data_IF_066532795394
#
_entry.id   IF_066532795394
#
_cell.length_a   1.000
_cell.length_b   1.000
_cell.length_c   1.000
_cell.angle_alpha   90.00
_cell.angle_beta   90.00
_cell.angle_gamma   90.00
#
_symmetry.space_group_name_H-M   'P 1'
#
loop_
_entity.id
_entity.type
_entity.pdbx_description
1 polymer ?
#
# COMPACT_ATOMS: atom_id res chain seq x y z
N UNK A 1 -31.23 -29.77 -26.38
CA UNK A 1 -31.66 -28.19 -26.35
C UNK A 1 -32.77 -28.14 -25.07
N UNK A 2 -32.36 -27.46 -24.50
CA UNK A 2 -33.18 -26.87 -23.63
C UNK A 2 -32.47 -25.62 -22.59
N UNK A 3 -32.42 -24.26 -23.64
CA UNK A 3 -31.75 -22.80 -23.12
C UNK A 3 -32.95 -22.65 -21.43
N UNK A 4 -32.36 -22.55 -20.82
CA UNK A 4 -32.91 -22.06 -19.56
C UNK A 4 -32.35 -20.82 -19.66
N UNK A 5 -33.12 -19.43 -20.14
CA UNK A 5 -33.02 -18.55 -19.93
C UNK A 5 -32.72 -17.93 -18.91
N UNK A 6 -31.61 -17.12 -18.28
CA UNK A 6 -30.91 -16.60 -17.45
C UNK A 6 -32.12 -15.06 -17.42
N UNK A 7 -33.12 -15.62 -16.33
CA UNK A 7 -33.59 -14.36 -16.06
C UNK A 7 -32.82 -13.30 -15.63
N UNK A 8 -33.09 -11.34 -16.29
CA UNK A 8 -32.27 -10.64 -15.60
C UNK A 8 -32.77 -10.48 -13.88
N UNK A 9 -31.64 -10.87 -13.41
CA UNK A 9 -31.82 -10.48 -12.00
C UNK A 9 -31.91 -8.71 -11.42
N UNK A 10 -33.05 -8.50 -11.22
CA UNK A 10 -33.25 -7.05 -11.09
C UNK A 10 -32.82 -6.63 -10.17
N UNK A 11 -31.94 -5.43 -10.51
CA UNK A 11 -30.90 -4.80 -9.13
C UNK A 11 -31.74 -4.45 -8.19
N UNK A 12 -31.36 -4.53 -6.88
CA UNK A 12 -31.99 -4.20 -6.27
C UNK A 12 -31.85 -2.27 -5.86
N UNK A 13 -32.25 -1.55 -5.41
CA UNK A 13 -31.64 -0.56 -5.30
C UNK A 13 -30.95 -0.53 -4.18
N UNK A 14 -29.71 0.62 -4.32
CA UNK A 14 -28.93 0.56 -2.98
C UNK A 14 -29.72 1.12 -1.97
N UNK A 15 -30.66 1.92 -1.73
CA UNK A 15 -31.33 2.61 -0.67
C UNK A 15 -31.96 1.16 -0.24
N UNK A 16 -32.90 0.64 -1.25
CA UNK A 16 -33.47 -0.67 -0.54
C UNK A 16 -33.11 -1.72 0.09
N UNK A 17 -31.37 -1.96 -0.48
CA UNK A 17 -30.24 -2.79 0.07
C UNK A 17 -29.70 -2.28 1.76
N UNK A 18 -29.51 -1.16 1.67
CA UNK A 18 -29.12 -0.46 3.01
C UNK A 18 -30.46 -0.80 4.09
N UNK A 19 -31.48 -0.21 3.66
CA UNK A 19 -33.10 -0.69 4.46
C UNK A 19 -32.97 -2.00 5.28
N UNK A 20 -32.67 -2.82 4.09
CA UNK A 20 -32.76 -4.37 4.36
C UNK A 20 -31.72 -4.81 5.52
N UNK A 21 -30.55 -4.25 5.21
CA UNK A 21 -29.35 -4.69 5.88
C UNK A 21 -29.39 -3.83 7.67
N UNK A 22 -30.29 -2.87 7.41
CA UNK A 22 -29.97 -2.09 9.05
C UNK A 22 -31.63 -2.97 9.42
N UNK A 23 -32.73 -3.07 8.85
CA UNK A 23 -33.71 -3.80 9.56
C UNK A 23 -33.53 -5.40 9.75
N UNK A 24 -32.54 -6.14 9.84
CA UNK A 24 -31.52 -6.97 9.89
C UNK A 24 -31.11 -7.07 11.03
N UNK A 25 -30.24 -5.80 11.31
CA UNK A 25 -29.44 -5.40 12.99
C UNK A 25 -30.75 -5.16 13.62
N UNK A 26 -31.36 -4.57 13.38
CA UNK A 26 -32.44 -4.13 14.79
C UNK A 26 -33.53 -5.30 14.61
N UNK A 27 -33.86 -6.64 13.67
CA UNK A 27 -34.15 -7.64 14.29
C UNK A 27 -32.93 -8.50 15.63
N UNK A 28 -31.80 -8.53 15.10
CA UNK A 28 -30.63 -8.93 15.66
C UNK A 28 -30.80 -8.92 17.10
N UNK A 29 -30.39 -7.34 17.41
CA UNK A 29 -30.76 -6.42 18.51
C UNK A 29 -31.88 -6.94 19.50
N UNK A 30 -33.05 -6.81 18.96
CA UNK A 30 -34.55 -7.17 19.89
C UNK A 30 -34.40 -8.23 20.04
N UNK A 31 -33.79 -9.23 19.58
CA UNK A 31 -33.27 -11.01 19.96
C UNK A 31 -32.38 -11.13 20.94
N UNK A 32 -31.72 -10.02 21.24
CA UNK A 32 -30.14 -10.05 21.96
C UNK A 32 -29.43 -10.46 21.37
N UNK A 33 -28.86 -10.33 20.16
CA UNK A 33 -28.29 -11.31 19.71
C UNK A 33 -27.45 -9.80 18.91
N UNK A 34 -26.92 -9.03 19.65
CA UNK A 34 -26.22 -7.57 18.83
C UNK A 34 -24.53 -7.80 18.52
N UNK A 35 -24.72 -8.42 17.35
CA UNK A 35 -23.26 -8.54 17.02
C UNK A 35 -21.71 -7.41 17.68
N UNK A 36 -22.56 -6.29 17.54
CA UNK A 36 -21.49 -5.16 17.96
C UNK A 36 -20.84 -5.60 19.24
N UNK A 37 -21.92 -6.04 20.51
CA UNK A 37 -21.63 -6.41 21.82
C UNK A 37 -20.60 -7.48 21.98
N UNK A 38 -20.27 -8.01 21.05
CA UNK A 38 -19.13 -10.03 20.47
C UNK A 38 -18.07 -8.56 20.82
N UNK A 39 -17.49 -8.41 21.34
CA UNK A 39 -15.82 -7.57 21.70
C UNK A 39 -14.62 -8.73 21.80
N UNK A 40 -14.88 -10.32 21.23
CA UNK A 40 -13.88 -11.02 21.33
C UNK A 40 -14.29 -12.71 20.23
N UNK A 41 -13.92 -12.96 19.92
CA UNK A 41 -13.58 -14.46 19.10
C UNK A 41 -12.41 -15.22 19.23
N UNK A 42 -12.59 -16.18 20.03
CA UNK A 42 -10.73 -17.19 20.02
C UNK A 42 -10.88 -17.63 18.60
N UNK A 43 -9.64 -17.10 17.56
CA UNK A 43 -9.53 -17.91 16.84
C UNK A 43 -8.09 -18.91 16.92
N UNK A 44 -7.94 -19.68 15.54
CA UNK A 44 -6.67 -20.59 15.80
C UNK A 44 -5.68 -20.25 14.86
N UNK A 45 -6.10 -20.46 13.32
CA UNK A 45 -6.14 -20.60 12.35
C UNK A 45 -6.43 -19.45 11.41
N UNK A 46 -5.38 -18.88 10.51
CA UNK A 46 -5.47 -18.65 9.04
C UNK A 46 -6.13 -19.49 8.01
N UNK A 47 -6.89 -18.84 6.99
CA UNK A 47 -7.09 -19.43 5.68
C UNK A 47 -5.72 -19.87 5.06
N UNK A 48 -5.13 -19.42 4.83
CA UNK A 48 -3.73 -19.90 3.89
C UNK A 48 -2.66 -20.43 5.63
N UNK A 49 -2.65 -20.22 6.27
CA UNK A 49 -1.89 -21.59 7.61
C UNK A 49 -2.76 -23.04 7.43
N UNK A 50 -4.20 -23.13 7.15
CA UNK A 50 -5.18 -23.90 7.16
C UNK A 50 -4.51 -24.70 5.34
N UNK A 51 -4.39 -24.61 4.41
CA UNK A 51 -4.00 -24.34 3.29
C UNK A 51 -2.61 -25.17 2.97
N UNK A 52 -1.79 -24.71 3.67
CA UNK A 52 -0.54 -24.66 3.96
C UNK A 52 -0.10 -26.01 4.50
N UNK A 53 -0.74 -26.31 5.69
CA UNK A 53 -0.93 -27.46 6.20
C UNK A 53 -1.99 -28.29 6.26
N UNK A 54 -2.52 -28.63 5.12
CA UNK A 54 -4.06 -29.19 5.16
C UNK A 54 -3.98 -30.16 5.36
N UNK A 55 -2.35 -31.28 4.89
CA UNK A 55 -2.71 -33.00 5.29
C UNK A 55 -2.52 -33.06 6.57
N UNK A 56 -2.11 -32.35 7.60
CA UNK A 56 -1.92 -32.38 8.76
C UNK A 56 -3.09 -32.00 9.34
N UNK A 57 -3.77 -30.98 9.11
CA UNK A 57 -5.13 -30.36 9.46
C UNK A 57 -6.15 -30.91 9.06
N UNK A 58 -6.09 -31.91 8.05
CA UNK A 58 -6.96 -32.63 7.48
C UNK A 58 -8.12 -33.35 8.92
N UNK A 59 -9.29 -33.30 8.95
CA UNK A 59 -10.21 -34.43 10.08
C UNK A 59 -10.00 -33.29 11.44
N UNK A 60 -9.24 -32.37 11.38
CA UNK A 60 -9.21 -31.49 12.81
C UNK A 60 -9.86 -30.47 13.30
N UNK A 61 -10.48 -29.84 13.98
CA UNK A 61 -11.30 -28.67 14.52
C UNK A 61 -10.65 -27.35 14.34
N UNK A 62 -11.17 -26.25 13.61
CA UNK A 62 -10.36 -25.30 13.54
C UNK A 62 -11.37 -23.85 13.85
N UNK A 63 -10.77 -23.09 14.45
CA UNK A 63 -11.67 -21.51 14.14
C UNK A 63 -11.12 -20.75 13.55
N UNK A 64 -11.76 -20.10 12.37
CA UNK A 64 -11.25 -19.20 11.69
C UNK A 64 -12.57 -17.94 11.69
N UNK A 65 -11.68 -16.73 11.02
CA UNK A 65 -12.91 -15.51 11.32
C UNK A 65 -12.11 -14.56 10.94
N UNK A 66 -13.54 -13.97 9.57
CA UNK A 66 -13.26 -13.55 8.44
C UNK A 66 -14.44 -12.56 7.95
N UNK A 67 -14.44 -12.20 6.81
CA UNK A 67 -15.25 -11.41 6.04
C UNK A 67 -15.89 -12.52 5.03
N UNK A 68 -17.45 -12.48 5.01
CA UNK A 68 -17.99 -13.04 3.89
C UNK A 68 -17.99 -12.21 2.72
N UNK A 69 -16.87 -13.30 1.64
CA UNK A 69 -16.81 -12.51 0.39
C UNK A 69 -18.02 -13.31 -0.93
N UNK A 70 -18.49 -14.17 -0.48
CA UNK A 70 -19.61 -14.76 -1.51
C UNK A 70 -20.30 -15.56 -0.45
N UNK A 71 -21.55 -15.84 -0.90
CA UNK A 71 -22.40 -17.13 -0.51
C UNK A 71 -23.44 -17.54 -1.39
N UNK A 72 -23.40 -18.74 -1.61
CA UNK A 72 -24.37 -19.76 -2.46
C UNK A 72 -25.34 -20.34 -2.00
N UNK A 73 -26.34 -20.65 -1.66
CA UNK A 73 -27.05 -21.55 -0.92
C UNK A 73 -27.91 -22.13 -1.92
N UNK A 74 -27.96 -23.27 -2.10
CA UNK A 74 -28.79 -24.42 -2.23
C UNK A 74 -29.22 -25.87 -1.68
N UNK A 75 -30.88 -25.29 -1.04
CA UNK A 75 -31.54 -25.78 -0.32
C UNK A 75 -30.79 -25.83 0.93
N UNK A 76 -30.59 -27.33 1.44
CA UNK A 76 -30.38 -27.49 2.68
C UNK A 76 -28.26 -26.83 2.84
N UNK A 77 -27.67 -26.58 1.87
CA UNK A 77 -26.05 -26.52 2.16
C UNK A 77 -26.05 -25.24 1.50
N UNK A 78 -25.00 -24.14 2.17
CA UNK A 78 -24.46 -23.03 1.80
C UNK A 78 -23.30 -23.17 1.60
N UNK A 79 -22.68 -22.81 0.54
CA UNK A 79 -20.94 -22.55 0.20
C UNK A 79 -20.63 -21.16 0.67
N UNK A 80 -19.94 -20.70 0.89
CA UNK A 80 -19.52 -19.41 1.48
C UNK A 80 -17.55 -18.92 1.15
N UNK A 81 -17.41 -18.14 0.63
CA UNK A 81 -16.03 -17.78 0.96
C UNK A 81 -15.24 -16.73 1.84
N UNK A 82 -14.51 -17.17 2.96
CA UNK A 82 -14.02 -16.43 3.82
C UNK A 82 -12.87 -15.69 3.31
N UNK A 83 -12.91 -14.24 3.86
CA UNK A 83 -11.30 -13.99 4.27
C UNK A 83 -11.37 -13.14 5.28
N UNK A 84 -9.97 -13.76 5.14
CA UNK A 84 -9.38 -13.21 6.59
C UNK A 84 -7.57 -12.30 6.28
N UNK A 85 -6.96 -11.75 6.89
CA UNK A 85 -5.75 -11.57 6.87
C UNK A 85 -4.37 -12.01 5.94
N UNK A 86 -4.54 -13.94 5.75
CA UNK A 86 -3.45 -14.44 4.91
C UNK A 86 -4.62 -14.53 3.76
N UNK A 87 -5.78 -14.66 3.35
CA UNK A 87 -6.56 -15.18 2.64
C UNK A 87 -7.45 -15.57 2.12
N UNK A 88 -8.06 -16.54 1.65
CA UNK A 88 -9.10 -16.98 1.51
C UNK A 88 -10.05 -18.40 1.96
N UNK A 89 -10.47 -18.81 2.70
CA UNK A 89 -10.98 -20.58 2.24
C UNK A 89 -12.46 -20.28 2.35
N UNK A 90 -12.94 -21.47 1.56
CA UNK A 90 -14.56 -22.04 1.57
C UNK A 90 -14.94 -22.61 2.99
N UNK A 91 -16.40 -22.12 3.03
CA UNK A 91 -16.89 -22.23 4.07
C UNK A 91 -18.00 -23.42 3.59
N UNK A 92 -18.56 -24.48 4.26
CA UNK A 92 -19.32 -25.57 3.88
C UNK A 92 -20.17 -25.68 4.81
N UNK A 93 -21.41 -25.18 5.20
CA UNK A 93 -21.90 -24.69 5.92
C UNK A 93 -23.63 -26.33 5.11
N UNK A 94 -23.65 -27.26 6.38
CA UNK A 94 -25.04 -28.34 6.07
C UNK A 94 -26.18 -28.10 6.94
N UNK A 95 -27.36 -27.52 6.94
CA UNK A 95 -28.17 -27.80 7.94
C UNK A 95 -28.04 -28.88 8.78
N UNK A 96 -28.03 -30.10 8.06
CA UNK A 96 -28.14 -31.77 9.11
C UNK A 96 -26.82 -31.66 9.47
N UNK A 97 -26.28 -31.07 10.07
CA UNK A 97 -24.57 -31.03 10.18
C UNK A 97 -24.46 -29.94 11.52
N UNK A 98 -25.47 -29.11 11.55
CA UNK A 98 -25.37 -27.63 12.18
C UNK A 98 -27.10 -27.55 13.24
N UNK A 99 -26.78 -27.03 14.21
CA UNK A 99 -27.90 -26.44 15.03
C UNK A 99 -28.77 -25.76 14.08
N UNK A 100 -30.00 -26.47 14.03
CA UNK A 100 -31.20 -25.76 12.90
C UNK A 100 -31.42 -24.11 12.75
N UNK A 101 -31.31 -23.78 14.49
CA UNK A 101 -31.34 -22.79 14.81
C UNK A 101 -30.44 -21.15 14.02
N UNK A 102 -29.03 -21.92 14.09
CA UNK A 102 -27.90 -21.48 13.79
C UNK A 102 -27.70 -21.20 12.57
N UNK A 103 -28.12 -22.52 11.56
CA UNK A 103 -28.04 -22.74 10.24
C UNK A 103 -29.08 -21.78 9.53
N UNK A 104 -30.67 -21.88 10.27
CA UNK A 104 -31.28 -20.73 9.94
C UNK A 104 -30.99 -19.25 9.91
N UNK A 105 -30.22 -18.60 11.07
CA UNK A 105 -29.94 -17.38 11.20
C UNK A 105 -28.34 -17.32 10.66
N UNK A 106 -27.77 -18.51 9.95
CA UNK A 106 -26.25 -18.38 8.98
C UNK A 106 -26.73 -17.80 7.59
N UNK A 107 -28.34 -18.49 7.38
CA UNK A 107 -28.99 -18.21 6.02
C UNK A 107 -29.03 -16.54 6.17
N UNK A 108 -29.24 -15.89 6.92
CA UNK A 108 -29.44 -14.52 6.74
C UNK A 108 -28.52 -13.46 6.54
N UNK A 109 -27.52 -14.20 6.84
CA UNK A 109 -26.08 -13.34 6.81
C UNK A 109 -25.94 -12.80 5.60
N UNK A 110 -25.09 -11.96 5.16
CA UNK A 110 -25.36 -10.83 4.37
C UNK A 110 -23.65 -10.76 3.82
N UNK A 111 -22.90 -11.18 2.67
CA UNK A 111 -21.75 -10.82 2.06
C UNK A 111 -21.60 -9.52 2.54
N UNK A 112 -19.88 -9.31 3.09
CA UNK A 112 -19.82 -8.37 3.65
C UNK A 112 -20.06 -8.59 5.51
N UNK A 113 -20.61 -9.16 5.55
CA UNK A 113 -20.68 -9.59 7.32
C UNK A 113 -18.88 -10.25 7.60
N UNK A 114 -18.99 -10.00 9.09
CA UNK A 114 -17.69 -10.52 9.65
C UNK A 114 -18.23 -11.43 10.71
N UNK A 115 -17.60 -12.72 10.43
CA UNK A 115 -17.87 -13.58 10.97
C UNK A 115 -17.28 -15.06 11.78
N UNK A 116 -17.10 -15.41 12.58
CA UNK A 116 -16.52 -16.33 13.39
C UNK A 116 -17.17 -18.18 12.97
N UNK A 117 -16.25 -18.81 12.77
CA UNK A 117 -16.75 -20.30 12.36
C UNK A 117 -15.60 -21.01 13.39
N UNK A 118 -16.71 -22.09 14.09
CA UNK A 118 -15.88 -23.02 14.21
C UNK A 118 -16.11 -24.46 13.78
N UNK A 119 -15.61 -24.92 13.32
CA UNK A 119 -15.49 -26.11 12.10
C UNK A 119 -14.63 -26.99 12.24
N UNK A 120 -14.38 -28.25 10.89
CA UNK A 120 -13.36 -28.98 11.01
C UNK A 120 -13.07 -29.31 9.26
N UNK A 121 -11.49 -29.10 9.24
CA UNK A 121 -10.98 -28.87 8.06
C UNK A 121 -11.41 -30.18 7.36
N UNK A 122 -11.28 -30.14 6.31
CA UNK A 122 -12.02 -30.95 5.12
C UNK A 122 -11.40 -30.48 3.63
N UNK A 123 -11.80 -31.64 2.35
CA UNK A 123 -11.48 -31.31 0.75
C UNK A 123 -13.18 -31.84 0.61
N UNK A 124 -13.87 -30.86 0.08
CA UNK A 124 -14.77 -31.14 -0.85
C UNK A 124 -14.70 -32.40 -2.32
N UNK A 125 -15.81 -33.21 -2.35
CA UNK A 125 -16.11 -34.36 -3.87
C UNK A 125 -15.01 -33.53 -4.69
N UNK A 126 -15.33 -32.09 -5.17
CA UNK A 126 -13.93 -31.07 -5.80
C UNK A 126 -12.71 -31.08 -5.74
N UNK A 127 -12.49 -31.58 -4.34
CA UNK A 127 -11.14 -31.25 -4.06
C UNK A 127 -10.39 -29.91 -3.79
N UNK A 128 -11.85 -28.82 -3.22
CA UNK A 128 -11.25 -27.99 -3.00
C UNK A 128 -11.03 -28.14 -1.23
N UNK A 129 -10.32 -27.37 -0.61
CA UNK A 129 -9.78 -27.46 0.70
C UNK A 129 -10.81 -26.25 1.37
N UNK A 130 -11.39 -26.51 2.80
CA UNK A 130 -12.87 -26.29 3.34
C UNK A 130 -12.74 -26.56 4.48
N UNK A 131 -13.75 -25.28 5.56
CA UNK A 131 -13.92 -25.66 6.64
C UNK A 131 -15.24 -26.17 6.40
N UNK A 132 -15.53 -27.01 7.24
CA UNK A 132 -17.32 -27.89 7.39
C UNK A 132 -17.44 -26.88 9.00
N UNK A 133 -18.34 -25.98 8.49
CA UNK A 133 -18.94 -25.04 9.48
C UNK A 133 -20.00 -26.13 10.48
N UNK A 134 -19.53 -26.37 11.91
CA UNK A 134 -20.03 -26.77 12.81
C UNK A 134 -21.14 -25.67 13.64
N UNK A 135 -20.29 -24.28 13.87
CA UNK A 135 -20.76 -23.50 14.53
C UNK A 135 -20.47 -22.00 13.67
N UNK A 136 -21.80 -21.12 13.91
CA UNK A 136 -20.83 -19.82 13.02
C UNK A 136 -21.48 -18.46 14.16
N UNK A 137 -20.87 -17.41 14.59
CA UNK A 137 -20.91 -16.77 15.26
C UNK A 137 -20.99 -15.31 14.26
N UNK A 138 -21.97 -14.38 14.14
CA UNK A 138 -21.93 -13.19 13.65
C UNK A 138 -21.01 -12.25 14.40
N UNK A 139 -19.79 -11.39 13.74
CA UNK A 139 -19.19 -10.69 14.51
C UNK A 139 -19.51 -9.02 14.34
N UNK A 140 -20.14 -8.92 13.06
CA UNK A 140 -19.95 -7.85 12.50
C UNK A 140 -20.89 -7.37 11.67
N UNK A 141 -21.80 -6.36 11.56
CA UNK A 141 -23.07 -6.18 10.37
C UNK A 141 -22.47 -5.85 9.61
N UNK A 142 -22.83 -6.26 8.24
CA UNK A 142 -22.04 -4.80 7.13
C UNK A 142 -22.96 -4.43 6.89
N UNK A 143 -23.20 -3.15 7.39
CA UNK A 143 -24.50 -2.02 7.00
C UNK A 143 -24.28 -1.58 5.40
N UNK A 144 -22.59 -1.64 4.78
CA UNK A 144 -22.72 -1.50 3.15
C UNK A 144 -22.40 -2.76 2.68
N UNK A 145 -23.08 -2.56 1.51
CA UNK A 145 -22.72 -3.60 0.78
C UNK A 145 -21.54 -3.41 0.02
N UNK A 146 -20.46 -4.87 -0.09
CA UNK A 146 -19.32 -4.47 -0.84
C UNK A 146 -19.82 -4.14 -2.14
N UNK A 147 -18.54 -3.39 -2.85
CA UNK A 147 -18.93 -3.47 -4.42
C UNK A 147 -18.78 -4.81 -5.31
N UNK A 148 -19.80 -4.47 -5.79
CA UNK A 148 -19.67 -5.65 -7.17
C UNK A 148 -18.24 -6.19 -7.44
N UNK A 149 -18.30 -7.24 -7.98
CA UNK A 149 -16.88 -8.15 -8.65
C UNK A 149 -16.41 -7.58 -9.79
N UNK A 150 -17.09 -7.14 -10.98
CA UNK A 150 -17.13 -6.74 -12.41
C UNK A 150 -16.68 -5.47 -12.50
N UNK A 151 -17.65 -4.48 -11.52
CA UNK A 151 -17.63 -3.22 -11.87
C UNK A 151 -17.48 -1.97 -10.67
N UNK A 152 -17.77 -2.73 -9.51
CA UNK A 152 -18.08 -1.90 -8.23
C UNK A 152 -16.66 -0.54 -7.79
N UNK A 153 -15.45 -1.17 -8.42
CA UNK A 153 -14.13 -0.47 -7.71
C UNK A 153 -13.01 0.23 -8.89
N UNK A 154 -13.23 -0.36 -9.59
CA UNK A 154 -12.04 -0.11 -10.78
C UNK A 154 -11.67 1.80 -10.87
N UNK A 155 -12.91 2.57 -10.82
CA UNK A 155 -12.63 4.17 -10.09
C UNK A 155 -11.54 4.81 -9.64
N UNK A 156 -10.79 5.38 -9.89
CA UNK A 156 -8.85 5.30 -9.41
C UNK A 156 -9.41 6.41 -8.37
N UNK A 157 -9.69 7.49 -8.14
CA UNK A 157 -10.48 8.04 -7.45
C UNK A 157 -11.31 7.78 -6.09
N UNK A 158 -12.17 7.02 -6.10
CA UNK A 158 -12.61 6.54 -5.33
C UNK A 158 -12.22 5.34 -4.21
N UNK A 159 -11.10 4.41 -4.90
CA UNK A 159 -10.35 3.90 -4.53
C UNK A 159 -9.71 4.49 -3.44
N UNK A 160 -9.19 5.51 -3.67
CA UNK A 160 -7.95 6.52 -2.92
C UNK A 160 -9.06 7.19 -2.05
N UNK A 161 -10.66 7.00 -2.21
CA UNK A 161 -11.13 7.70 -1.26
C UNK A 161 -11.58 6.65 -0.08
N UNK A 162 -11.75 5.63 -0.40
CA UNK A 162 -12.31 4.44 0.39
C UNK A 162 -10.97 3.50 0.25
N UNK A 163 -10.00 3.72 0.41
CA UNK A 163 -8.80 2.77 0.96
C UNK A 163 -9.13 1.39 1.47
N UNK A 164 -10.70 1.48 2.32
CA UNK A 164 -10.52 0.32 3.09
C UNK A 164 -11.42 -0.58 2.63
N UNK A 165 -12.08 -0.01 1.51
CA UNK A 165 -12.84 -1.11 0.37
C UNK A 165 -11.80 -1.59 -0.52
N UNK A 166 -11.07 -0.98 -1.31
CA UNK A 166 -10.35 -1.19 -2.15
C UNK A 166 -8.76 -2.24 -1.51
N UNK A 167 -8.56 -2.40 -0.21
CA UNK A 167 -8.30 -3.54 0.13
C UNK A 167 -8.86 -4.43 0.65
N UNK A 168 -9.94 -4.55 0.87
CA UNK A 168 -11.08 -5.90 1.16
C UNK A 168 -10.94 -6.58 -0.57
N UNK A 169 -11.20 -5.71 -1.75
CA UNK A 169 -11.75 -6.21 -2.82
C UNK A 169 -10.52 -6.69 -4.07
N UNK A 170 -9.05 -5.52 -3.92
CA UNK A 170 -7.83 -5.64 -4.53
C UNK A 170 -6.92 -6.06 -4.07
N UNK A 171 -6.86 -7.67 -3.62
CA UNK A 171 -5.60 -8.26 -2.80
C UNK A 171 -4.11 -7.76 -3.13
N UNK A 172 -3.97 -7.61 -4.46
CA UNK A 172 -2.44 -6.53 -5.06
C UNK A 172 -2.34 -5.10 -4.52
N UNK A 173 -3.30 -4.63 -3.81
CA UNK A 173 -3.24 -3.27 -3.31
C UNK A 173 -2.83 -3.56 -1.84
N UNK A 174 -3.16 -4.72 -1.12
CA UNK A 174 -2.99 -4.81 0.24
C UNK A 174 -1.65 -5.30 0.08
N UNK A 175 -0.61 -6.47 -1.17
CA UNK A 175 0.19 -6.73 -1.34
C UNK A 175 1.29 -5.58 -1.45
N UNK A 176 0.79 -4.41 -1.68
CA UNK A 176 1.35 -3.46 -2.25
C UNK A 176 2.31 -2.43 -0.51
N UNK A 177 1.07 -2.68 0.36
CA UNK A 177 1.12 -2.08 1.66
C UNK A 177 2.08 -3.09 2.45
N UNK A 178 1.75 -4.16 2.48
CA UNK A 178 2.91 -5.07 2.76
C UNK A 178 4.21 -5.13 2.41
N UNK A 179 4.56 -4.99 0.91
CA UNK A 179 5.92 -4.74 0.73
C UNK A 179 6.36 -3.48 1.29
N UNK A 180 5.39 -2.21 0.94
CA UNK A 180 6.01 -0.54 1.97
C UNK A 180 6.25 -0.82 3.04
N UNK A 181 5.53 -2.10 4.23
CA UNK A 181 5.96 -1.95 5.57
C UNK A 181 7.34 -3.15 5.12
N UNK A 182 7.64 -3.63 4.40
CA UNK A 182 8.81 -4.50 4.43
C UNK A 182 10.30 -3.95 4.06
N UNK A 183 9.42 -2.89 3.12
CA UNK A 183 10.90 -2.14 2.34
C UNK A 183 10.76 -1.22 3.93
N UNK A 184 10.05 -0.77 4.28
CA UNK A 184 10.60 0.27 5.63
C UNK A 184 11.49 -0.17 6.67
N UNK A 185 10.84 -1.34 7.02
CA UNK A 185 11.85 -2.13 8.04
C UNK A 185 13.36 -2.97 7.56
N UNK A 186 13.06 -2.88 6.35
CA UNK A 186 14.69 -3.18 5.76
C UNK A 186 15.23 -2.03 5.47
N UNK A 187 15.08 -1.04 5.07
CA UNK A 187 15.88 0.22 5.34
C UNK A 187 16.08 0.67 6.63
N UNK A 188 15.64 0.34 7.64
CA UNK A 188 16.20 0.58 8.90
C UNK A 188 17.17 -0.74 9.52
N UNK A 189 16.82 -1.92 9.17
CA UNK A 189 17.74 -3.11 9.30
C UNK A 189 19.01 -2.44 8.94
N UNK A 190 18.50 -2.38 7.34
CA UNK A 190 20.22 -2.27 6.64
C UNK A 190 20.88 -0.70 7.09
N UNK A 191 20.37 -0.06 7.17
CA UNK A 191 21.00 1.44 8.30
C UNK A 191 21.64 1.00 9.41
N UNK A 192 20.77 0.66 10.25
CA UNK A 192 21.16 0.01 11.75
C UNK A 192 22.34 -0.87 12.06
N UNK A 193 22.39 -2.13 11.13
CA UNK A 193 23.46 -2.76 10.62
C UNK A 193 24.77 -2.51 10.61
N UNK A 194 24.40 -1.02 9.31
CA UNK A 194 26.17 -0.36 9.53
C UNK A 194 26.52 0.89 10.26
N UNK A 195 25.64 0.83 11.67
CA UNK A 195 26.30 1.84 12.37
C UNK A 195 25.43 3.10 12.41
N UNK A 196 24.41 3.56 11.54
CA UNK A 196 23.36 4.56 10.90
C UNK A 196 22.82 4.78 12.42
N UNK A 197 22.34 5.83 13.25
CA UNK A 197 21.68 5.66 14.63
C UNK A 197 20.30 6.54 14.04
N UNK A 198 19.01 5.85 14.20
CA UNK A 198 18.03 6.48 13.52
C UNK A 198 17.67 7.67 14.83
N UNK A 199 17.19 8.90 14.09
CA UNK A 199 17.05 10.02 15.26
C UNK A 199 15.68 10.81 14.39
N UNK A 200 14.87 11.08 15.19
CA UNK A 200 13.65 12.29 15.51
C UNK A 200 14.00 13.72 15.74
N UNK A 201 13.91 14.57 14.29
CA UNK A 201 14.26 15.75 14.11
C UNK A 201 12.74 16.66 14.31
N UNK A 202 12.55 18.13 14.79
CA UNK A 202 11.75 18.98 14.67
C UNK A 202 10.58 18.60 13.39
N UNK A 203 9.41 18.41 13.75
CA UNK A 203 8.50 18.35 12.38
C UNK A 203 8.20 19.93 12.04
N UNK A 204 7.88 20.66 13.73
CA UNK A 204 7.46 22.35 13.28
C UNK A 204 9.21 23.13 13.09
N UNK A 205 9.12 23.99 12.28
CA UNK A 205 10.23 24.89 12.51
C UNK A 205 9.77 25.96 12.71
N UNK A 206 10.65 27.21 12.86
CA UNK A 206 10.33 28.58 13.52
C UNK A 206 11.28 29.21 11.71
N UNK A 207 11.52 28.22 10.85
CA UNK A 207 12.40 28.87 9.56
C UNK A 207 11.82 27.24 8.55
N UNK A 208 11.71 27.56 7.32
CA UNK A 208 11.71 26.93 6.37
C UNK A 208 12.64 27.14 5.28
N UNK A 209 13.35 25.64 5.29
CA UNK A 209 14.99 25.24 5.01
C UNK A 209 15.37 24.13 4.42
N UNK A 210 16.19 23.85 3.66
CA UNK A 210 16.84 22.54 3.50
C UNK A 210 16.48 22.11 2.26
N UNK A 211 15.62 22.59 1.51
CA UNK A 211 15.16 22.30 0.30
C UNK A 211 14.54 23.59 -0.68
N UNK A 212 13.77 23.49 -1.40
CA UNK A 212 13.62 24.44 -2.48
C UNK A 212 12.20 24.09 -3.02
N UNK A 213 11.12 24.33 -1.49
CA UNK A 213 9.46 24.03 -1.89
C UNK A 213 8.85 25.30 -0.80
N UNK A 214 7.41 25.15 -0.89
CA UNK A 214 6.66 26.05 0.00
C UNK A 214 6.26 25.22 0.52
N UNK A 215 6.78 25.90 1.92
CA UNK A 215 5.97 25.25 3.15
C UNK A 215 3.99 25.27 3.73
N UNK A 216 3.74 24.44 4.41
CA UNK A 216 2.66 24.65 5.18
C UNK A 216 2.87 25.63 6.14
N UNK A 217 2.23 26.35 6.62
CA UNK A 217 2.41 27.27 7.71
C UNK A 217 1.59 27.39 8.79
N UNK A 218 1.32 27.27 9.88
CA UNK A 218 0.19 27.39 11.53
C UNK A 218 1.03 28.24 12.08
N UNK A 219 0.22 28.45 13.56
CA UNK A 219 0.33 29.50 14.41
C UNK A 219 0.62 28.63 15.71
N UNK A 220 1.62 28.56 16.70
CA UNK A 220 1.58 28.26 17.81
C UNK A 220 0.99 29.01 19.02
N UNK A 221 0.21 29.07 19.71
CA UNK A 221 -0.88 29.87 19.93
C UNK A 221 -0.31 30.41 21.52
N UNK A 222 0.36 29.51 22.20
CA UNK A 222 1.32 30.24 23.25
C UNK A 222 2.22 31.00 23.26
N UNK A 223 3.11 30.80 21.95
CA UNK A 223 4.49 31.51 21.83
C UNK A 223 4.09 32.87 20.67
N UNK A 224 2.73 32.84 20.26
CA UNK A 224 2.08 33.73 19.23
C UNK A 224 3.59 34.17 18.46
N UNK A 225 3.66 33.15 17.83
CA UNK A 225 4.49 33.36 16.53
C UNK A 225 3.73 31.96 15.42
N UNK A 226 4.40 32.39 13.84
CA UNK A 226 4.12 31.25 12.76
C UNK A 226 5.32 30.09 13.70
N UNK A 227 4.71 29.41 12.94
CA UNK A 227 5.22 27.93 12.90
C UNK A 227 5.60 27.51 10.98
N UNK A 228 6.25 26.69 10.52
CA UNK A 228 6.19 25.87 9.04
C UNK A 228 6.39 24.62 9.41
N UNK A 229 5.36 23.71 9.16
CA UNK A 229 5.74 21.91 8.73
C UNK A 229 7.07 22.16 7.70
N UNK A 230 7.94 21.25 8.05
CA UNK A 230 9.28 20.78 7.62
C UNK A 230 9.22 20.42 6.19
N UNK A 231 9.92 21.28 5.19
CA UNK A 231 10.30 20.33 3.85
C UNK A 231 11.17 19.90 3.47
N UNK A 232 12.08 19.59 4.25
CA UNK A 232 13.38 18.77 4.45
C UNK A 232 13.42 18.67 6.26
N UNK A 233 14.34 17.41 6.11
CA UNK A 233 15.20 16.80 7.73
C UNK A 233 16.30 17.26 7.50
N UNK A 234 17.26 17.88 6.57
CA UNK A 234 18.48 18.56 6.17
C UNK A 234 19.25 18.97 7.47
N UNK A 235 18.59 20.31 7.60
CA UNK A 235 19.54 21.03 8.60
C UNK A 235 19.47 20.69 9.96
N UNK A 236 18.08 19.93 10.49
CA UNK A 236 18.51 19.44 12.15
C UNK A 236 19.37 18.30 12.24
N UNK A 237 19.57 17.44 11.17
CA UNK A 237 20.53 16.29 10.49
C UNK A 237 22.13 16.94 10.82
N UNK A 238 22.30 18.02 9.84
CA UNK A 238 23.79 18.30 9.95
C UNK A 238 23.61 19.11 11.13
N UNK A 239 23.11 19.65 11.79
CA UNK A 239 23.83 19.99 13.33
C UNK A 239 23.76 18.58 14.41
N UNK A 240 23.40 17.46 14.02
CA UNK A 240 23.78 16.40 14.96
C UNK A 240 24.84 15.92 14.13
N UNK A 241 25.08 16.13 12.71
CA UNK A 241 26.67 15.62 12.53
C UNK A 241 27.96 16.34 13.37
N UNK A 242 27.47 18.13 13.20
CA UNK A 242 28.54 19.23 13.70
C UNK A 242 28.40 18.83 15.29
N UNK A 243 27.85 17.79 16.06
CA UNK A 243 27.81 17.70 17.43
C UNK A 243 28.17 16.13 17.65
N UNK A 244 28.97 15.80 16.56
CA UNK A 244 29.41 15.04 16.88
C UNK A 244 29.13 13.62 16.60
N UNK A 245 27.47 13.18 15.94
CA UNK A 245 27.07 11.96 15.34
C UNK A 245 27.26 11.78 13.97
N UNK A 246 28.79 10.48 14.16
CA UNK A 246 29.09 10.22 12.55
C UNK A 246 28.17 10.12 11.95
N UNK A 247 27.09 9.25 12.19
CA UNK A 247 26.10 8.67 11.21
C UNK A 247 24.60 8.39 11.79
N UNK A 248 23.89 9.41 10.84
CA UNK A 248 22.50 9.51 11.54
C UNK A 248 21.59 9.12 10.10
N UNK A 249 20.29 8.77 10.64
CA UNK A 249 19.27 9.19 9.85
C UNK A 249 17.94 9.04 10.52
N UNK A 250 17.11 9.71 9.09
CA UNK A 250 15.98 9.82 10.00
C UNK A 250 14.68 9.22 8.55
N UNK A 251 13.81 8.60 9.14
CA UNK A 251 12.50 8.04 8.46
C UNK A 251 11.32 8.62 8.30
N UNK A 252 11.64 10.09 8.09
CA UNK A 252 9.82 10.94 8.41
C UNK A 252 9.22 11.61 7.48
N UNK A 253 8.36 11.93 8.20
CA UNK A 253 6.86 13.06 7.34
C UNK A 253 7.72 13.96 6.88
N UNK A 254 7.85 14.41 5.37
CA UNK A 254 7.93 15.73 5.21
C UNK A 254 6.46 16.88 4.42
N UNK A 255 6.34 18.02 4.50
CA UNK A 255 5.33 18.29 3.95
C UNK A 255 5.47 19.43 2.79
N UNK A 256 5.18 19.77 1.76
CA UNK A 256 5.42 20.88 0.63
C UNK A 256 4.01 21.00 -0.01
N UNK A 257 3.71 22.32 0.26
CA UNK A 257 2.75 22.53 0.15
C UNK A 257 2.15 23.06 -1.30
N UNK A 258 2.43 22.13 -2.67
CA UNK A 258 3.13 22.09 -3.45
C UNK A 258 1.59 21.04 -4.66
N UNK A 259 1.56 20.86 -5.75
CA UNK A 259 0.08 20.48 -6.42
C UNK A 259 0.52 18.87 -6.34
N UNK A 260 -0.28 18.09 -6.52
CA UNK A 260 -0.80 16.92 -6.68
C UNK A 260 -0.72 16.32 -8.24
N UNK A 261 0.16 15.04 -7.93
CA UNK A 261 -0.02 14.66 -9.29
C UNK A 261 0.11 12.96 -9.16
N UNK A 262 0.48 11.78 -10.14
CA UNK A 262 0.59 10.21 -9.44
C UNK A 262 1.92 10.39 -8.79
N UNK A 263 2.97 11.09 -8.88
CA UNK A 263 4.58 11.20 -8.16
C UNK A 263 4.48 11.91 -7.02
N UNK A 264 3.26 12.96 -7.29
CA UNK A 264 3.77 14.19 -5.84
C UNK A 264 2.56 13.82 -4.81
N UNK A 265 2.56 13.95 -3.73
CA UNK A 265 1.38 13.92 -2.76
C UNK A 265 2.13 15.03 -1.36
N UNK A 266 1.24 15.62 -0.93
CA UNK A 266 2.04 17.28 -0.20
C UNK A 266 2.67 16.96 1.14
N UNK A 267 2.29 15.77 0.99
CA UNK A 267 2.84 15.18 2.78
C UNK A 267 3.17 13.35 1.82
N UNK A 268 4.75 13.28 2.32
CA UNK A 268 5.55 12.31 1.80
C UNK A 268 7.01 11.58 2.88
N UNK A 269 6.79 10.82 2.13
CA UNK A 269 8.16 9.65 3.67
C UNK A 269 9.19 9.88 2.75
N UNK A 270 10.57 10.18 3.15
CA UNK A 270 11.59 10.42 3.08
C UNK A 270 12.95 9.90 3.82
N UNK A 271 13.63 8.86 3.55
CA UNK A 271 14.88 8.88 3.97
C UNK A 271 15.95 9.78 3.88
N UNK A 272 16.56 10.33 4.94
CA UNK A 272 17.62 11.15 4.57
C UNK A 272 18.52 10.69 5.54
N UNK A 273 19.72 10.67 5.09
CA UNK A 273 21.20 10.06 6.43
C UNK A 273 22.29 10.59 5.90
N UNK A 274 23.37 10.99 7.07
CA UNK A 274 24.24 11.81 7.05
C UNK A 274 25.23 11.14 7.17
N UNK A 275 26.59 10.98 6.78
CA UNK A 275 27.50 9.91 7.09
C UNK A 275 28.78 11.11 7.09
N UNK A 276 29.71 11.25 8.36
CA UNK A 276 31.28 12.11 8.46
C UNK A 276 31.88 11.48 7.42
N UNK A 277 32.85 12.12 7.38
CA UNK A 277 34.00 11.58 6.37
C UNK A 277 34.22 10.47 5.42
N UNK A 278 32.52 10.99 4.93
CA UNK A 278 32.11 10.06 3.63
C UNK A 278 31.96 11.49 2.59
N UNK A 279 31.92 10.31 1.10
CA UNK A 279 31.71 11.26 -0.01
C UNK A 279 30.41 11.04 -1.01
N UNK A 280 29.93 11.58 -1.94
CA UNK A 280 29.02 11.08 -2.53
C UNK A 280 29.52 9.57 -3.57
N UNK A 281 30.51 8.99 -3.69
CA UNK A 281 30.49 8.21 -3.57
C UNK A 281 30.15 6.91 -3.06
N UNK A 282 30.71 6.88 -1.67
CA UNK A 282 30.31 5.84 -0.51
C UNK A 282 28.67 6.11 -0.35
N UNK A 283 27.68 7.19 -0.76
CA UNK A 283 26.30 7.35 -0.61
C UNK A 283 25.62 6.54 -1.99
N UNK A 284 26.62 6.58 -2.88
CA UNK A 284 26.09 5.70 -4.26
C UNK A 284 26.31 4.38 -4.38
N UNK A 285 27.43 3.85 -3.66
CA UNK A 285 27.56 2.14 -2.78
C UNK A 285 26.12 1.95 -1.91
N UNK A 286 26.35 2.95 -1.34
CA UNK A 286 25.08 2.69 0.07
C UNK A 286 23.88 2.38 -0.34
N UNK A 287 23.45 3.05 -1.49
CA UNK A 287 22.28 3.55 -1.94
C UNK A 287 22.18 2.20 -2.82
N UNK A 288 23.04 1.54 -3.93
CA UNK A 288 22.67 0.38 -4.75
C UNK A 288 22.66 -0.63 -3.74
N UNK A 289 23.54 -1.08 -3.09
CA UNK A 289 23.40 -2.15 -1.49
C UNK A 289 22.12 -1.73 -1.29
N UNK A 290 21.35 -0.49 -0.91
CA UNK A 290 19.96 -0.89 -0.21
C UNK A 290 19.33 -1.18 -1.11
N UNK A 291 19.02 -0.91 -2.07
CA UNK A 291 18.10 -1.04 -3.06
C UNK A 291 17.87 -2.39 -3.48
N UNK A 292 19.31 -3.06 -3.78
CA UNK A 292 19.53 -3.86 -4.47
C UNK A 292 19.19 -5.56 -3.36
N UNK A 293 19.94 -5.09 -2.20
CA UNK A 293 19.17 -5.87 -1.09
C UNK A 293 18.07 -6.00 -0.47
N UNK A 294 17.67 -5.18 -0.70
CA UNK A 294 16.05 -4.84 -0.40
C UNK A 294 14.96 -5.61 -1.62
N UNK A 295 15.33 -5.61 -3.07
CA UNK A 295 14.88 -6.25 -4.12
C UNK A 295 15.14 -7.65 -3.82
N UNK A 296 16.08 -8.28 -3.30
CA UNK A 296 16.46 -9.92 -3.10
C UNK A 296 15.78 -10.65 -2.41
N UNK A 297 15.64 -9.40 -1.25
CA UNK A 297 15.09 -10.06 0.07
C UNK A 297 13.44 -10.30 -0.07
N UNK A 298 12.96 -9.06 -0.46
CA UNK A 298 11.74 -8.72 -0.95
C UNK A 298 10.95 -9.42 -1.77
N UNK A 299 11.75 -9.43 -2.95
CA UNK A 299 11.20 -9.76 -4.38
C UNK A 299 11.10 -11.07 -4.52
N UNK A 300 12.83 -11.86 -3.71
CA UNK A 300 13.42 -12.95 -4.82
C UNK A 300 14.38 -12.81 -6.02
N UNK A 301 14.14 -11.81 -6.49
CA UNK A 301 14.58 -10.99 -7.71
C UNK A 301 15.49 -9.68 -7.87
N UNK A 302 16.17 -9.54 -8.75
CA UNK A 302 16.74 -8.17 -9.27
C UNK A 302 15.86 -7.71 -10.35
N UNK A 303 14.95 -8.61 -11.06
CA UNK A 303 14.33 -8.38 -12.43
C UNK A 303 12.85 -8.01 -12.03
N UNK A 304 12.57 -6.57 -12.35
CA UNK A 304 11.54 -6.05 -12.42
C UNK A 304 10.87 -5.44 -13.04
N UNK A 305 9.98 -5.34 -12.91
CA UNK A 305 8.70 -4.56 -14.06
C UNK A 305 7.93 -3.66 -13.81
N UNK A 306 8.07 -1.94 -14.21
CA UNK A 306 7.74 -0.85 -13.89
C UNK A 306 7.11 -0.29 -14.81
N UNK A 307 6.15 0.20 -14.94
CA UNK A 307 4.78 1.07 -16.48
C UNK A 307 5.48 0.33 -17.31
N UNK A 308 5.94 -0.82 -17.55
CA UNK A 308 6.10 -1.53 -18.83
C UNK A 308 7.69 -1.85 -19.47
N UNK A 309 8.60 -1.15 -18.57
CA UNK A 309 10.05 -1.14 -18.60
C UNK A 309 10.52 -2.44 -17.77
N UNK A 310 11.26 -3.37 -18.59
CA UNK A 310 12.38 -4.25 -17.74
C UNK A 310 13.03 -3.76 -17.11
N UNK A 311 13.63 -3.41 -15.36
CA UNK A 311 14.91 -3.05 -14.99
C UNK A 311 15.09 -3.96 -14.51
N UNK A 312 16.81 -3.94 -14.31
CA UNK A 312 17.07 -4.91 -13.66
C UNK A 312 18.00 -3.65 -12.61
N UNK A 313 18.13 -4.55 -11.06
CA UNK A 313 18.49 -4.32 -10.11
C UNK A 313 19.52 -5.30 -9.11
N UNK A 314 20.17 -5.24 -10.67
CA UNK A 314 21.72 -6.67 -10.05
C UNK A 314 22.96 -5.30 -9.96
N UNK A 315 23.61 -5.60 -8.67
CA UNK A 315 25.00 -4.63 -8.62
C UNK A 315 25.52 -4.47 -9.63
N UNK A 316 25.89 -3.41 -9.76
CA UNK A 316 26.61 -2.54 -10.73
C UNK A 316 26.85 -1.55 -12.09
N UNK A 317 25.48 -0.72 -11.05
CA UNK A 317 24.78 0.27 -11.96
C UNK A 317 25.89 1.28 -12.54
N UNK A 318 25.60 1.81 -14.01
CA UNK A 318 26.50 2.37 -14.64
C UNK A 318 26.34 4.17 -13.97
N UNK A 319 27.67 4.64 -13.89
CA UNK A 319 27.97 6.02 -12.95
C UNK A 319 28.37 6.51 -14.20
N UNK A 320 27.18 7.76 -14.54
CA UNK A 320 27.70 8.65 -15.39
C UNK A 320 27.41 10.35 -14.83
N UNK A 321 27.89 11.03 -15.51
CA UNK A 321 27.84 12.54 -15.23
C UNK A 321 26.91 13.12 -15.75
N UNK A 322 25.87 14.02 -15.69
CA UNK A 322 25.05 14.73 -16.36
C UNK A 322 25.43 15.16 -17.66
N UNK A 323 26.94 15.67 -17.82
CA UNK A 323 27.32 16.15 -19.44
C UNK A 323 27.73 14.73 -20.40
N UNK A 324 28.09 13.90 -19.67
CA UNK A 324 28.16 12.25 -20.36
C UNK A 324 26.99 12.08 -20.33
N UNK A 325 25.91 12.14 -19.87
CA UNK A 325 24.68 11.58 -20.16
C UNK A 325 24.15 11.99 -21.27
N UNK A 326 24.17 13.05 -21.34
CA UNK A 326 23.63 14.30 -22.59
C UNK A 326 24.41 13.89 -23.78
N UNK A 327 25.82 13.69 -23.74
CA UNK A 327 26.67 13.29 -25.07
C UNK A 327 25.94 11.84 -25.58
N UNK A 328 26.01 11.17 -24.33
CA UNK A 328 25.71 9.87 -25.36
C UNK A 328 24.26 9.81 -25.72
N UNK A 329 22.76 9.99 -24.83
CA UNK A 329 21.67 10.13 -25.19
C UNK A 329 21.34 11.16 -26.55
N UNK A 330 21.90 12.13 -26.65
CA UNK A 330 21.68 13.65 -27.30
C UNK A 330 22.51 13.58 -28.15
N UNK A 331 23.61 13.62 -28.40
CA UNK A 331 24.89 13.40 -28.72
C UNK A 331 25.59 14.98 -28.99
N UNK A 332 25.27 16.08 -27.83
CA UNK A 332 25.72 17.01 -27.92
C UNK A 332 26.64 16.87 -26.49
N UNK A 333 27.55 17.31 -26.73
CA UNK A 333 28.92 17.70 -25.91
C UNK A 333 28.77 19.12 -25.23
N UNK A 334 28.46 19.21 -23.78
CA UNK A 334 28.87 20.75 -23.48
C UNK A 334 29.60 20.46 -22.82
N UNK A 335 30.61 19.91 -23.01
CA UNK A 335 31.93 20.13 -22.34
C UNK A 335 32.66 21.04 -23.45
N UNK A 336 32.20 20.67 -24.74
CA UNK A 336 32.96 21.60 -26.07
C UNK A 336 32.33 22.96 -25.67
N UNK A 337 31.20 23.39 -25.32
CA UNK A 337 30.70 24.67 -25.10
C UNK A 337 31.19 25.35 -24.17
N UNK A 338 31.72 26.37 -24.61
CA UNK A 338 32.12 27.46 -23.49
C UNK A 338 31.19 29.19 -22.92
N UNK A 339 30.48 28.69 -24.03
CA UNK A 339 29.53 30.24 -23.54
C UNK A 339 28.09 29.96 -23.35
N UNK A 340 27.48 30.77 -22.36
CA UNK A 340 25.87 30.55 -22.24
C UNK A 340 25.05 30.36 -23.07
N UNK A 341 25.11 31.36 -24.45
CA UNK A 341 23.90 31.83 -25.72
C UNK A 341 24.50 30.11 -26.38
N UNK A 342 25.78 30.26 -26.47
CA UNK A 342 26.09 28.55 -27.83
C UNK A 342 25.45 27.43 -26.95
N UNK A 343 25.22 27.47 -25.35
CA UNK A 343 24.66 26.13 -24.56
C UNK A 343 23.24 26.29 -24.70
N UNK A 344 22.81 26.97 -24.47
CA UNK A 344 21.23 27.54 -24.59
C UNK A 344 20.92 27.79 -26.45
N UNK A 345 21.89 27.63 -27.28
CA UNK A 345 21.30 27.54 -28.38
C UNK A 345 21.50 25.81 -28.59
N UNK A 346 22.05 25.55 -28.47
CA UNK A 346 22.39 23.71 -28.34
C UNK A 346 21.43 23.05 -27.80
N UNK A 347 20.89 23.37 -26.45
CA UNK A 347 19.67 23.03 -26.21
C UNK A 347 18.27 23.10 -26.75
N UNK A 348 18.13 24.09 -27.53
CA UNK A 348 17.02 24.74 -28.27
C UNK A 348 17.24 24.13 -29.64
N UNK A 349 18.42 23.55 -29.94
CA UNK A 349 18.20 22.98 -31.29
C UNK A 349 18.05 21.31 -31.22
N UNK A 350 17.58 20.93 -30.45
CA UNK A 350 17.27 19.42 -29.89
C UNK A 350 15.88 19.71 -28.91
N UNK A 351 15.20 21.02 -29.21
CA UNK A 351 13.90 21.21 -28.93
C UNK A 351 13.69 20.75 -27.37
N UNK A 352 14.54 21.81 -26.35
CA UNK A 352 14.64 21.98 -25.34
C UNK A 352 14.64 23.60 -24.98
N UNK A 353 13.53 23.52 -24.02
CA UNK A 353 13.42 25.09 -24.28
C UNK A 353 13.53 25.27 -22.16
N UNK A 354 14.39 26.25 -22.05
CA UNK A 354 14.67 26.77 -20.48
C UNK A 354 12.95 27.49 -20.12
N UNK A 355 12.94 26.89 -19.32
CA UNK A 355 12.00 27.80 -18.48
C UNK A 355 12.10 29.40 -18.27
N UNK A 356 11.05 30.02 -18.66
CA UNK A 356 10.90 31.49 -18.08
C UNK A 356 12.03 32.19 -16.55
N UNK A 357 11.84 31.35 -15.83
CA UNK A 357 12.18 31.33 -14.12
C UNK A 357 13.88 30.85 -14.42
N UNK A 358 14.31 30.57 -15.28
CA UNK A 358 15.72 29.72 -15.48
C UNK A 358 16.34 30.77 -15.44
N UNK A 359 17.67 31.14 -15.74
CA UNK A 359 18.86 32.21 -16.29
C UNK A 359 19.46 31.53 -17.02
N UNK A 360 19.82 31.93 -18.06
CA UNK A 360 19.85 31.45 -19.26
C UNK A 360 21.47 31.27 -19.31
N UNK A 361 21.84 30.58 -18.53
CA UNK A 361 23.09 29.99 -18.34
C UNK A 361 23.56 28.36 -18.83
N UNK A 362 24.70 28.34 -19.30
CA UNK A 362 25.66 26.60 -19.62
C UNK A 362 24.94 25.64 -18.49
N UNK A 363 25.21 25.75 -17.24
CA UNK A 363 24.62 24.89 -16.47
C UNK A 363 23.39 24.50 -16.39
N UNK A 364 22.38 25.63 -16.42
CA UNK A 364 21.07 25.73 -16.53
C UNK A 364 20.78 24.84 -17.91
N UNK A 365 21.33 25.39 -18.88
CA UNK A 365 21.17 24.75 -20.56
C UNK A 365 21.30 23.03 -20.28
N UNK A 366 22.61 22.79 -19.54
CA UNK A 366 22.51 21.44 -19.47
C UNK A 366 21.51 20.10 -18.82
N UNK A 367 21.76 21.10 -17.50
CA UNK A 367 20.17 20.62 -16.79
C UNK A 367 19.15 20.41 -17.48
N UNK A 368 18.60 21.36 -17.94
CA UNK A 368 17.23 21.44 -18.72
C UNK A 368 17.40 20.08 -19.74
N UNK A 369 18.36 20.05 -20.65
CA UNK A 369 18.64 19.03 -21.67
C UNK A 369 18.87 17.51 -20.90
N UNK A 370 19.57 17.55 -19.57
CA UNK A 370 19.53 16.36 -19.09
C UNK A 370 17.78 15.82 -18.73
N UNK A 371 17.33 16.74 -18.29
CA UNK A 371 15.83 15.92 -17.81
C UNK A 371 15.15 16.13 -18.17
N UNK A 372 14.82 16.73 -19.61
CA UNK A 372 13.71 16.77 -20.81
C UNK A 372 14.39 15.21 -21.80
N UNK A 373 15.31 15.33 -22.39
CA UNK A 373 16.22 14.42 -23.21
C UNK A 373 16.72 13.33 -22.71
#
# INVERSE_FOLDING_TARGET
MSNEKNAPQQETPLSELLQIRRDKLKELQAAGEDPFQITKFDWDHTSQQIKDRFDALEGQEVKVAGRLMSKRGMGKVSFCDLQDRDGRIQLYARQDEMDEAVYKQFKKYDIGDIVGVDGEVFRTKRGEMSVRVKNVTLLSKSLLPLPEKFHGLQDRETRYRQRYVDLIVNPEVKRAFVIRSQFVKHVRDFLDGRGYMEVETPVLNTISGGATARPFITHHNTLDIDMYLRIATELPLKRLIVGGMDRVYEIGRIFRNEGMDPKHNPEFTTVELYQAYADFNDMMDLFEALLSSAAQKILGTYQVEWQGEQIDLTPGWPRLTMHEAVKEYTGLDFMAISSDEEAVAAAKSIGVELPETADKTWGNALYEVFDQR
#
